data_IF_555093516516
#
_entry.id   IF_555093516516
#
_cell.length_a   1.000
_cell.length_b   1.000
_cell.length_c   1.000
_cell.angle_alpha   90.00
_cell.angle_beta   90.00
_cell.angle_gamma   90.00
#
_symmetry.space_group_name_H-M   'P 1'
#
loop_
_entity.id
_entity.type
_entity.pdbx_description
1 polymer ?
#
# COMPACT_ATOMS: atom_id res chain seq x y z
N UNK A 1 -58.38 -34.66 10.30
CA UNK A 1 -58.06 -33.97 9.66
C UNK A 1 -57.19 -32.77 10.09
N UNK A 2 -55.81 -32.57 9.95
CA UNK A 2 -55.56 -31.30 9.93
C UNK A 2 -55.75 -30.21 11.42
N UNK A 3 -54.97 -29.66 12.18
CA UNK A 3 -54.02 -28.35 11.67
C UNK A 3 -53.41 -27.93 12.48
N UNK A 4 -51.68 -27.74 12.49
CA UNK A 4 -50.97 -27.01 13.39
C UNK A 4 -50.35 -26.48 14.16
N UNK A 5 -49.12 -27.26 14.87
CA UNK A 5 -48.44 -26.93 15.22
C UNK A 5 -47.77 -25.38 15.01
N UNK A 6 -48.10 -24.32 16.25
CA UNK A 6 -47.13 -22.97 15.46
C UNK A 6 -45.97 -22.87 16.47
N UNK A 7 -44.77 -23.23 15.90
CA UNK A 7 -43.24 -23.27 16.41
C UNK A 7 -43.27 -21.77 16.25
N UNK A 8 -42.92 -20.93 17.52
CA UNK A 8 -42.13 -19.94 17.42
C UNK A 8 -40.69 -19.78 17.32
N UNK A 9 -39.96 -19.32 16.30
CA UNK A 9 -39.10 -18.83 15.82
C UNK A 9 -38.66 -18.02 16.46
N UNK A 10 -37.57 -18.26 17.82
CA UNK A 10 -36.39 -17.40 17.66
C UNK A 10 -35.93 -16.88 17.35
N UNK A 11 -35.80 -15.42 16.41
CA UNK A 11 -34.75 -14.89 15.87
C UNK A 11 -33.26 -14.20 16.76
N UNK A 12 -32.66 -15.53 16.80
CA UNK A 12 -31.19 -14.96 17.58
C UNK A 12 -30.87 -13.18 16.63
N UNK A 13 -30.95 -12.42 17.79
CA UNK A 13 -30.37 -10.99 17.41
C UNK A 13 -28.67 -11.35 17.59
N UNK A 14 -28.29 -11.41 16.08
CA UNK A 14 -26.61 -10.95 16.14
C UNK A 14 -26.13 -9.60 16.59
N UNK A 15 -25.76 -9.64 17.80
CA UNK A 15 -25.08 -8.33 18.07
C UNK A 15 -23.61 -8.60 17.26
N UNK A 16 -23.93 -7.56 15.82
CA UNK A 16 -22.57 -7.07 15.39
C UNK A 16 -22.01 -6.41 16.57
N UNK A 17 -20.74 -6.39 17.31
CA UNK A 17 -19.96 -5.44 18.20
C UNK A 17 -19.49 -4.50 17.07
N UNK A 18 -20.44 -3.59 16.50
CA UNK A 18 -19.17 -2.13 15.65
C UNK A 18 -18.15 -1.95 16.50
N UNK A 19 -17.13 -2.76 16.54
CA UNK A 19 -15.80 -2.12 17.46
C UNK A 19 -15.48 -1.17 16.27
N UNK A 20 -15.79 0.11 17.04
CA UNK A 20 -15.04 2.05 16.69
C UNK A 20 -13.65 1.52 16.96
N UNK A 21 -13.26 0.99 16.18
CA UNK A 21 -11.14 1.29 16.80
C UNK A 21 -10.96 2.75 16.58
N UNK A 22 -11.00 3.03 17.95
CA UNK A 22 -10.37 4.37 18.92
C UNK A 22 -9.25 4.41 17.85
N UNK A 23 -9.25 6.08 17.02
CA UNK A 23 -8.35 6.01 16.62
C UNK A 23 -7.22 6.16 17.77
N UNK A 24 -5.84 5.84 17.13
CA UNK A 24 -4.51 5.21 18.15
C UNK A 24 -4.27 7.11 18.75
N UNK A 25 -3.85 7.23 19.93
CA UNK A 25 -3.70 8.60 20.53
C UNK A 25 -2.10 8.24 20.08
N UNK A 26 -1.70 9.63 18.88
CA UNK A 26 -0.10 9.83 18.82
C UNK A 26 0.33 9.83 17.55
N UNK A 27 -0.79 9.31 16.57
CA UNK A 27 -0.57 9.03 14.90
C UNK A 27 -0.77 10.46 14.21
N UNK A 28 0.06 10.93 13.19
CA UNK A 28 0.29 11.82 12.45
C UNK A 28 1.09 11.99 11.28
N UNK A 29 0.71 12.35 9.94
CA UNK A 29 1.45 12.28 8.62
C UNK A 29 2.41 12.39 8.43
N UNK A 30 3.15 13.30 9.62
CA UNK A 30 4.61 13.02 10.38
C UNK A 30 5.28 12.09 9.98
N UNK A 31 4.58 10.89 10.79
CA UNK A 31 5.16 9.61 11.12
C UNK A 31 5.64 8.92 10.18
N UNK A 32 5.07 9.59 8.38
CA UNK A 32 5.50 8.82 7.50
C UNK A 32 7.43 9.05 7.63
N UNK A 33 7.73 10.45 8.40
CA UNK A 33 9.20 10.70 7.84
C UNK A 33 9.92 9.81 9.23
N UNK A 34 9.53 9.09 9.94
CA UNK A 34 9.94 8.20 10.41
C UNK A 34 10.85 7.22 9.42
N UNK A 35 9.77 6.90 8.17
CA UNK A 35 10.95 6.07 7.50
C UNK A 35 12.51 6.57 6.60
N UNK A 36 12.66 7.32 7.50
CA UNK A 36 14.14 8.24 6.89
C UNK A 36 15.17 7.64 8.21
N UNK A 37 14.98 6.58 8.92
CA UNK A 37 15.25 5.54 9.85
C UNK A 37 15.71 4.73 9.35
N UNK A 38 17.09 4.50 9.10
CA UNK A 38 17.73 2.92 8.31
C UNK A 38 16.77 1.65 8.81
N UNK A 39 17.06 1.64 9.87
CA UNK A 39 16.28 0.76 11.17
C UNK A 39 14.70 0.33 10.65
N UNK A 40 13.93 1.03 10.48
CA UNK A 40 12.47 1.66 10.11
C UNK A 40 12.50 1.11 8.66
N UNK A 41 13.11 1.21 7.80
CA UNK A 41 13.28 1.63 6.42
C UNK A 41 13.50 0.21 6.14
N UNK A 42 14.60 -0.61 7.05
CA UNK A 42 15.14 -2.16 6.43
C UNK A 42 13.75 -3.00 7.15
N UNK A 43 13.18 -2.78 7.73
CA UNK A 43 11.67 -3.63 8.37
C UNK A 43 10.88 -3.11 7.43
N UNK A 44 10.74 -1.97 6.95
CA UNK A 44 9.58 -1.94 5.14
C UNK A 44 9.45 -2.86 4.57
N UNK A 45 10.81 -2.47 4.29
CA UNK A 45 11.19 -3.57 3.23
C UNK A 45 11.54 -5.01 3.62
N UNK A 46 11.44 -5.60 4.53
CA UNK A 46 11.30 -7.17 4.96
C UNK A 46 9.97 -7.51 5.08
N UNK A 47 8.84 -6.24 5.69
CA UNK A 47 7.57 -6.68 5.61
C UNK A 47 7.07 -6.35 4.04
N UNK A 48 7.68 -5.65 2.90
CA UNK A 48 7.09 -5.85 1.62
C UNK A 48 7.79 -6.85 0.77
N UNK A 49 8.80 -7.60 1.21
CA UNK A 49 8.91 -8.72 0.36
C UNK A 49 8.82 -9.49 1.39
N UNK A 50 8.05 -9.84 2.37
CA UNK A 50 7.27 -11.26 2.74
C UNK A 50 5.87 -10.89 2.58
N UNK A 51 5.08 -9.70 2.41
CA UNK A 51 3.70 -9.42 1.53
C UNK A 51 3.67 -10.09 0.75
N UNK A 52 4.98 -9.81 -0.59
CA UNK A 52 4.57 -10.48 -1.54
C UNK A 52 4.87 -11.58 -2.02
N UNK A 53 5.46 -12.14 -1.39
CA UNK A 53 5.55 -13.62 -0.71
C UNK A 53 4.60 -14.47 -0.72
N UNK A 54 3.85 -13.57 0.45
CA UNK A 54 2.35 -14.36 0.82
C UNK A 54 1.47 -14.13 -0.55
N UNK A 55 1.22 -12.99 -1.38
CA UNK A 55 0.53 -12.52 -2.25
C UNK A 55 0.50 -13.72 -3.37
N UNK A 56 1.87 -14.36 -3.84
CA UNK A 56 2.30 -15.43 -4.59
C UNK A 56 1.79 -16.50 -4.38
N UNK A 57 1.68 -16.95 -3.28
CA UNK A 57 1.45 -18.38 -2.64
C UNK A 57 0.31 -18.43 -2.46
N UNK A 58 -0.47 -17.27 -2.08
CA UNK A 58 -1.86 -17.37 -1.90
C UNK A 58 -2.79 -17.33 -3.19
N UNK A 59 -2.05 -17.38 -4.24
CA UNK A 59 -2.20 -17.33 -5.49
C UNK A 59 -2.14 -18.69 -6.69
N UNK A 60 -1.31 -19.22 -5.69
CA UNK A 60 -1.34 -20.77 -6.25
C UNK A 60 0.21 -20.98 -7.44
N UNK A 61 0.98 -19.70 -7.42
CA UNK A 61 2.32 -18.93 -8.10
C UNK A 61 3.77 -19.77 -7.12
N UNK A 62 4.38 -20.35 -7.52
CA UNK A 62 5.84 -20.62 -7.14
C UNK A 62 6.60 -19.42 -7.03
N UNK A 63 7.22 -18.81 -6.03
CA UNK A 63 8.32 -17.60 -5.98
C UNK A 63 8.92 -18.07 -6.89
N UNK A 64 9.02 -17.08 -7.74
CA UNK A 64 10.09 -17.30 -9.27
C UNK A 64 11.08 -16.13 -8.64
N UNK A 65 12.23 -16.09 -9.60
CA UNK A 65 12.79 -14.87 -9.76
C UNK A 65 12.76 -13.61 -10.54
N UNK A 66 11.47 -14.35 -11.65
CA UNK A 66 10.41 -13.64 -12.51
C UNK A 66 9.39 -12.86 -12.54
N UNK A 67 9.01 -13.29 -11.37
CA UNK A 67 7.85 -12.78 -10.98
C UNK A 67 7.86 -11.37 -10.17
N UNK A 68 8.66 -10.11 -11.28
CA UNK A 68 9.38 -9.07 -10.59
C UNK A 68 8.23 -7.87 -11.29
N UNK A 69 7.31 -8.00 -10.08
CA UNK A 69 6.31 -7.02 -9.68
C UNK A 69 7.06 -5.51 -9.31
N UNK A 70 6.56 -4.44 -10.03
CA UNK A 70 8.10 -3.67 -9.95
C UNK A 70 7.72 -2.62 -8.77
N UNK A 71 7.77 -3.32 -7.26
CA UNK A 71 7.34 -2.44 -5.85
C UNK A 71 8.49 -1.52 -6.01
N UNK A 72 8.59 -0.75 -5.21
CA UNK A 72 9.39 0.69 -4.82
C UNK A 72 10.46 0.49 -4.18
N UNK A 73 11.26 1.42 -4.66
CA UNK A 73 12.79 0.76 -4.42
C UNK A 73 13.31 1.23 -3.08
N UNK A 74 14.29 1.54 -2.05
CA UNK A 74 14.85 1.96 -1.36
C UNK A 74 15.20 3.54 -1.87
N UNK A 75 16.10 3.71 -2.92
CA UNK A 75 15.97 4.82 -3.61
C UNK A 75 14.95 5.84 -3.84
N UNK A 76 14.08 5.40 -4.41
CA UNK A 76 12.52 5.84 -4.57
C UNK A 76 11.97 6.42 -3.64
N UNK A 77 12.04 5.68 -2.40
CA UNK A 77 11.52 5.76 -1.13
C UNK A 77 12.18 7.11 -0.37
N UNK A 78 13.62 7.21 -0.36
CA UNK A 78 14.33 8.07 -0.32
C UNK A 78 14.03 9.48 -0.77
N UNK A 79 13.63 9.24 -1.98
CA UNK A 79 13.37 10.60 -2.97
C UNK A 79 12.32 10.79 -2.61
N UNK A 80 11.02 9.91 -2.44
CA UNK A 80 9.62 10.12 -2.24
C UNK A 80 9.27 10.59 -0.86
N UNK A 81 10.21 10.50 0.58
CA UNK A 81 10.41 10.79 1.71
C UNK A 81 11.08 12.66 1.62
N UNK A 82 11.98 13.03 0.93
CA UNK A 82 12.21 14.43 0.31
C UNK A 82 11.47 15.45 -0.07
N UNK A 83 10.75 14.75 -0.94
CA UNK A 83 9.49 15.21 -1.83
C UNK A 83 8.57 15.63 -1.14
N UNK A 84 7.68 15.01 -0.36
CA UNK A 84 6.61 15.19 0.50
C UNK A 84 7.15 15.80 1.89
N UNK A 85 8.21 15.70 2.15
CA UNK A 85 8.66 16.64 3.60
C UNK A 85 8.44 18.39 2.39
N UNK A 86 9.54 18.43 1.35
CA UNK A 86 9.20 19.83 0.71
C UNK A 86 7.61 20.08 0.09
N UNK A 87 6.64 19.28 0.27
CA UNK A 87 5.77 19.01 -0.35
C UNK A 87 4.69 19.71 0.65
N UNK A 88 4.74 19.42 1.74
CA UNK A 88 4.15 19.57 2.81
C UNK A 88 2.93 18.96 3.19
N UNK A 89 3.42 17.44 3.31
CA UNK A 89 2.85 16.42 3.31
C UNK A 89 2.36 15.78 4.77
N UNK A 90 3.11 17.19 5.70
CA UNK A 90 2.69 16.94 6.65
C UNK A 90 1.35 17.57 7.51
N UNK A 91 1.12 18.60 6.07
CA UNK A 91 -0.29 19.76 6.82
C UNK A 91 -1.01 18.73 5.71
N UNK A 92 -0.57 18.51 4.58
CA UNK A 92 -1.85 18.07 3.67
C UNK A 92 -2.41 16.72 3.64
N UNK A 93 -1.85 15.95 4.44
CA UNK A 93 -2.17 14.49 4.67
C UNK A 93 -1.98 13.78 3.07
N UNK A 94 -1.83 14.18 2.13
CA UNK A 94 -1.82 13.69 0.86
C UNK A 94 -0.63 14.44 -0.25
N UNK A 95 0.05 13.55 -1.13
CA UNK A 95 1.22 14.08 -1.67
C UNK A 95 1.35 13.14 -3.18
N UNK A 96 1.38 13.82 -4.17
CA UNK A 96 1.73 12.92 -5.52
C UNK A 96 3.26 13.30 -6.34
N UNK A 97 3.89 13.07 -6.67
CA UNK A 97 4.90 13.62 -7.65
C UNK A 97 5.01 11.83 -8.61
N UNK A 98 5.67 12.99 -9.95
CA UNK A 98 5.94 11.56 -10.70
C UNK A 98 7.53 11.86 -11.06
N UNK A 99 8.28 10.54 -11.68
CA UNK A 99 9.35 10.17 -11.09
C UNK A 99 9.65 9.38 -12.43
N UNK A 100 11.00 9.67 -13.42
CA UNK A 100 11.69 8.70 -14.35
C UNK A 100 11.73 7.23 -14.13
N UNK A 101 12.14 6.82 -13.10
CA UNK A 101 12.21 5.90 -12.67
C UNK A 101 11.82 5.17 -11.10
N UNK A 102 11.01 4.45 -10.66
CA UNK A 102 10.85 4.44 -8.69
C UNK A 102 11.17 2.91 -8.65
N UNK A 103 11.62 1.99 -9.92
CA UNK A 103 11.28 0.54 -9.25
C UNK A 103 12.58 -0.15 -10.00
N UNK A 104 13.09 -0.79 -9.42
CA UNK A 104 13.90 -1.49 -9.97
C UNK A 104 14.19 -1.96 -11.99
N UNK A 105 15.07 -1.25 -12.37
CA UNK A 105 15.32 -1.37 -13.71
C UNK A 105 15.05 -2.69 -14.51
N UNK A 106 13.95 -2.86 -14.79
CA UNK A 106 13.53 -3.75 -15.50
C UNK A 106 14.07 -3.67 -17.12
N UNK A 107 14.29 -4.53 -18.02
CA UNK A 107 14.91 -4.23 -19.11
C UNK A 107 13.95 -3.06 -19.98
N UNK A 108 12.79 -3.01 -19.64
CA UNK A 108 12.31 -1.93 -19.92
C UNK A 108 12.37 -0.62 -19.95
N UNK A 109 12.59 0.04 -21.04
CA UNK A 109 13.06 1.52 -21.25
C UNK A 109 11.63 2.81 -20.81
N UNK A 110 11.98 2.78 -19.48
CA UNK A 110 10.88 4.01 -19.44
C UNK A 110 11.37 4.83 -20.59
N UNK A 111 10.81 5.84 -21.00
CA UNK A 111 11.27 7.15 -21.71
C UNK A 111 10.74 7.89 -21.17
N UNK A 112 11.04 9.43 -21.27
CA UNK A 112 10.45 10.64 -20.70
C UNK A 112 8.91 10.51 -20.46
N UNK A 113 8.35 10.06 -21.94
CA UNK A 113 7.31 10.03 -22.13
C UNK A 113 5.56 9.17 -20.90
N UNK A 114 6.61 7.94 -20.63
CA UNK A 114 6.01 7.26 -19.55
C UNK A 114 7.01 7.32 -18.24
N UNK A 115 6.11 8.06 -17.25
CA UNK A 115 6.85 8.36 -15.65
C UNK A 115 6.29 7.37 -14.91
N UNK A 116 6.60 6.83 -14.06
CA UNK A 116 6.13 6.42 -12.69
C UNK A 116 5.85 7.57 -11.81
N UNK A 117 4.40 6.91 -10.97
CA UNK A 117 3.91 7.81 -10.24
C UNK A 117 4.01 7.16 -8.73
N UNK A 118 4.30 7.95 -7.68
CA UNK A 118 4.36 7.30 -6.55
C UNK A 118 3.25 8.96 -5.95
N UNK A 119 2.09 8.26 -5.54
CA UNK A 119 1.59 8.79 -4.31
C UNK A 119 1.37 8.33 -2.51
N UNK A 120 1.30 8.97 -1.56
CA UNK A 120 1.16 8.81 -0.40
C UNK A 120 -0.19 9.73 0.14
N UNK A 121 -1.37 8.80 1.15
CA UNK A 121 -2.25 9.50 1.52
C UNK A 121 -1.66 9.09 2.84
N UNK A 122 -2.80 9.68 3.90
CA UNK A 122 -2.62 9.68 5.25
C UNK A 122 -3.98 9.79 6.07
N UNK A 123 -4.83 8.61 5.95
CA UNK A 123 -5.96 9.02 6.86
C UNK A 123 -6.06 8.52 8.57
N UNK A 124 -5.89 9.83 8.92
CA UNK A 124 -5.93 10.24 10.66
C UNK A 124 -6.80 9.33 11.71
N UNK A 125 -8.14 9.15 11.02
CA UNK A 125 -9.28 8.19 11.46
C UNK A 125 -8.61 6.76 12.19
N UNK A 126 -7.71 6.20 10.72
CA UNK A 126 -7.38 4.93 11.18
C UNK A 126 -5.51 4.83 11.32
N UNK A 127 -5.12 5.88 11.45
CA UNK A 127 -3.47 5.93 11.11
C UNK A 127 -3.38 5.31 10.59
N UNK A 128 -3.78 5.49 9.03
CA UNK A 128 -3.26 4.41 8.22
C UNK A 128 -2.77 5.75 6.43
N UNK A 129 -1.52 4.87 6.32
CA UNK A 129 -0.48 5.61 5.42
C UNK A 129 -0.99 4.33 3.95
N UNK A 130 -1.33 5.47 2.84
CA UNK A 130 -1.57 4.36 1.52
C UNK A 130 -0.89 4.88 0.89
N UNK A 131 0.66 4.02 0.02
CA UNK A 131 1.25 4.44 -0.53
C UNK A 131 1.12 3.72 -2.22
N UNK A 132 0.60 4.42 -2.76
CA UNK A 132 0.62 4.04 -4.35
C UNK A 132 1.55 3.65 -5.22
N UNK A 133 1.79 3.02 -5.98
CA UNK A 133 3.17 2.83 -7.06
C UNK A 133 2.67 2.67 -8.69
N UNK A 134 2.42 3.53 -9.39
CA UNK A 134 2.35 3.24 -10.64
C UNK A 134 3.34 3.14 -11.46
N UNK A 135 3.60 2.16 -11.81
CA UNK A 135 4.81 1.96 -13.22
C UNK A 135 4.17 1.99 -14.53
N UNK A 136 5.10 3.51 -15.24
CA UNK A 136 3.92 3.08 -16.97
C UNK A 136 5.68 2.92 -17.52
N UNK A 137 5.37 2.34 -18.22
CA UNK A 137 6.01 1.21 -19.32
C UNK A 137 5.67 1.57 -20.97
N UNK A 138 6.20 1.60 -21.81
CA UNK A 138 6.36 1.83 -22.94
C UNK A 138 5.68 -0.02 -23.69
N UNK A 139 4.39 0.29 -24.10
CA UNK A 139 4.16 -1.09 -24.54
C UNK A 139 5.04 -1.46 -26.40
N UNK A 140 4.66 -2.44 -26.66
CA UNK A 140 4.71 -2.83 -28.02
C UNK A 140 4.10 -1.96 -29.53
N UNK A 141 2.90 -0.78 -28.57
CA UNK A 141 2.51 -0.07 -30.13
C UNK A 141 3.32 1.79 -29.04
N UNK A 142 3.88 1.71 -28.75
CA UNK A 142 4.17 2.79 -28.22
C UNK A 142 3.51 3.91 -27.22
N UNK A 143 2.73 3.20 -26.91
CA UNK A 143 1.58 3.41 -25.20
C UNK A 143 1.64 3.49 -24.27
N UNK A 144 1.65 4.45 -23.20
CA UNK A 144 1.72 4.21 -21.57
C UNK A 144 1.25 2.93 -21.34
N UNK A 145 1.66 2.15 -21.13
CA UNK A 145 0.75 1.32 -20.08
C UNK A 145 1.27 1.09 -18.72
N UNK A 146 0.11 1.57 -18.05
CA UNK A 146 0.20 1.53 -16.41
C UNK A 146 0.24 -0.09 -15.48
N UNK A 147 0.94 0.04 -14.40
CA UNK A 147 0.72 -1.06 -13.52
C UNK A 147 0.59 -0.41 -12.33
N UNK A 148 -0.61 -1.02 -11.64
CA UNK A 148 -0.61 -0.50 -9.85
C UNK A 148 -0.43 -1.13 -8.86
N UNK A 149 0.54 -0.69 -7.73
CA UNK A 149 0.08 -1.43 -6.42
C UNK A 149 -0.01 -0.46 -5.89
N UNK A 150 -0.21 -1.27 -4.26
CA UNK A 150 -0.89 -0.17 -3.29
C UNK A 150 -0.25 -1.17 -1.99
N UNK A 151 0.50 0.23 -1.29
CA UNK A 151 0.96 -0.64 0.30
C UNK A 151 0.25 0.46 1.00
N UNK A 152 -0.13 -0.68 1.92
CA UNK A 152 -1.19 -0.29 2.92
C UNK A 152 -0.26 0.06 4.65
N UNK A 153 0.06 0.60 5.53
CA UNK A 153 0.28 0.22 6.40
C UNK A 153 0.11 1.69 7.32
N UNK A 154 0.76 1.15 8.79
CA UNK A 154 0.79 2.08 10.01
C UNK A 154 2.25 2.15 10.51
N UNK A 155 2.11 3.33 11.16
CA UNK A 155 3.33 3.85 11.69
C UNK A 155 2.88 4.23 13.58
N UNK A 156 3.39 3.21 14.24
CA UNK A 156 2.74 3.96 15.45
C UNK A 156 4.32 3.51 17.04
N UNK A 157 4.05 4.57 17.59
CA UNK A 157 5.65 4.43 18.74
C UNK A 157 7.09 4.08 17.47
N UNK A 158 7.41 4.97 16.15
CA UNK A 158 8.56 4.51 15.94
C UNK A 158 8.57 3.00 15.15
N UNK A 159 7.28 2.65 15.16
CA UNK A 159 7.40 0.86 14.10
C UNK A 159 6.13 0.83 13.33
N UNK A 160 6.55 -0.22 12.61
CA UNK A 160 5.75 -0.91 11.31
C UNK A 160 4.54 -1.55 12.20
N UNK A 161 3.62 -1.57 12.64
CA UNK A 161 2.32 -1.83 13.17
C UNK A 161 1.38 -3.10 12.33
N UNK A 162 1.16 -2.69 11.13
CA UNK A 162 0.57 -3.01 10.25
C UNK A 162 1.58 -2.79 8.93
N UNK A 163 0.96 -3.93 7.61
CA UNK A 163 1.56 -3.50 7.02
C UNK A 163 0.90 -4.87 5.73
N UNK A 164 0.17 -4.44 4.46
CA UNK A 164 -0.17 -5.06 3.41
C UNK A 164 0.21 -4.46 1.89
N UNK A 165 0.41 -5.32 1.22
CA UNK A 165 0.71 -5.36 -0.33
C UNK A 165 -0.77 -5.34 -1.08
N UNK A 166 -1.41 -4.61 -1.62
CA UNK A 166 -2.61 -4.41 -2.69
C UNK A 166 -2.01 -4.31 -4.09
N UNK A 167 -2.34 -5.35 -4.78
CA UNK A 167 -2.41 -5.42 -6.42
C UNK A 167 -3.69 -4.97 -6.65
N UNK A 168 -3.31 -3.79 -7.37
CA UNK A 168 -4.45 -3.58 -8.79
C UNK A 168 -5.20 -4.64 -9.29
N UNK A 169 -6.33 -5.52 -9.99
CA UNK A 169 -6.69 -6.12 -10.66
C UNK A 169 -6.37 -5.54 -12.25
N UNK A 170 -5.56 -5.74 -13.00
CA UNK A 170 -5.74 -5.44 -14.44
C UNK A 170 -7.25 -5.53 -14.92
#
# INVERSE_FOLDING_TARGET
MTLFACKAKETEQTEQTEQTEQAPKGCVAADFFELKNEALQTDFFAKLDAAYKAGIIENGGEVTNDDVWQDITPQALQQLLGDAEKGGFAESKDFEKEYLSVATPSESKNTASCMDRLSITFDENTCTFSLAIVDAMVDSENECAESMSSLVFKITDGKITSFERLLAPN
#
